data_IF_752078483461
#
_entry.id   IF_752078483461
#
_cell.length_a   1.000
_cell.length_b   1.000
_cell.length_c   1.000
_cell.angle_alpha   90.00
_cell.angle_beta   90.00
_cell.angle_gamma   90.00
#
_symmetry.space_group_name_H-M   'P 1'
#
loop_
_entity.id
_entity.type
_entity.pdbx_description
1 polymer ?
#
# COMPACT_ATOMS: atom_id res chain seq x y z
N UNK A 1 -0.22 5.99 40.62
CA UNK A 1 1.20 4.50 40.86
C UNK A 1 0.52 3.45 41.06
N UNK A 2 -0.40 3.10 41.37
CA UNK A 2 -1.14 1.84 41.06
C UNK A 2 -1.42 1.10 39.57
N UNK A 3 -2.15 2.02 39.15
CA UNK A 3 -2.20 1.84 37.51
C UNK A 3 -1.23 1.12 36.46
N UNK A 4 0.04 1.84 36.98
CA UNK A 4 1.11 1.57 35.62
C UNK A 4 1.53 -0.04 35.94
N UNK A 5 1.69 -1.10 36.68
CA UNK A 5 1.91 -2.49 36.67
C UNK A 5 0.75 -2.75 35.63
N UNK A 6 -0.76 -2.54 35.76
CA UNK A 6 -2.02 -3.19 35.10
C UNK A 6 -1.58 -2.44 33.68
N UNK A 7 -0.96 -1.28 33.19
CA UNK A 7 -1.01 -1.16 31.99
C UNK A 7 0.49 -1.54 31.46
N UNK A 8 0.86 -2.31 32.06
CA UNK A 8 2.42 -2.80 31.46
C UNK A 8 2.09 -4.29 31.12
N UNK A 9 1.36 -4.96 31.73
CA UNK A 9 0.80 -6.20 31.51
C UNK A 9 0.12 -6.22 30.71
N UNK A 10 -0.93 -4.94 30.57
CA UNK A 10 -2.19 -5.31 29.39
C UNK A 10 -1.21 -4.90 28.05
N UNK A 11 -0.29 -4.07 28.29
CA UNK A 11 0.36 -3.76 26.94
C UNK A 11 1.22 -4.59 26.56
N UNK A 12 2.20 -5.63 27.12
CA UNK A 12 2.88 -7.09 26.92
C UNK A 12 1.85 -7.99 26.51
N UNK A 13 0.64 -8.35 27.01
CA UNK A 13 -0.23 -8.85 26.48
C UNK A 13 -1.04 -8.61 25.49
N UNK A 14 -1.20 -7.87 24.80
CA UNK A 14 -1.76 -6.91 23.98
C UNK A 14 -0.61 -7.07 22.97
N UNK A 15 0.57 -7.06 23.26
CA UNK A 15 1.77 -6.41 22.16
C UNK A 15 2.02 -8.22 21.62
N UNK A 16 1.81 -9.32 22.50
CA UNK A 16 1.87 -10.45 22.52
C UNK A 16 0.89 -10.96 21.33
N UNK A 17 -0.17 -10.92 21.61
CA UNK A 17 -1.47 -11.09 20.60
C UNK A 17 -1.23 -10.28 19.28
N UNK A 18 -0.85 -9.33 19.03
CA UNK A 18 -0.62 -8.78 17.76
C UNK A 18 0.69 -8.94 16.66
N UNK A 19 1.65 -9.42 17.97
CA UNK A 19 2.90 -10.48 16.96
C UNK A 19 2.24 -11.29 16.47
N UNK A 20 1.55 -12.17 17.25
CA UNK A 20 0.65 -13.70 16.79
C UNK A 20 -0.19 -13.39 16.00
N UNK A 21 -0.96 -12.47 15.89
CA UNK A 21 -2.27 -12.14 15.02
C UNK A 21 -1.59 -11.43 13.47
N UNK A 22 -0.09 -10.80 13.48
CA UNK A 22 0.58 -10.13 12.66
C UNK A 22 0.88 -11.21 11.76
N UNK A 23 2.11 -11.73 12.34
CA UNK A 23 2.44 -13.29 11.70
C UNK A 23 1.79 -14.41 11.03
N UNK A 24 0.52 -14.47 11.17
CA UNK A 24 -0.05 -15.34 10.90
C UNK A 24 -1.06 -14.82 9.61
N UNK A 25 -1.27 -12.78 9.80
CA UNK A 25 -1.84 -12.24 8.46
C UNK A 25 -0.92 -11.63 7.56
N UNK A 26 0.30 -12.08 7.90
CA UNK A 26 1.67 -11.32 7.04
C UNK A 26 1.80 -12.61 6.22
N UNK A 27 1.37 -14.08 6.34
CA UNK A 27 1.84 -14.70 5.21
C UNK A 27 0.41 -15.17 3.98
N UNK A 28 -0.71 -14.23 4.79
CA UNK A 28 -1.50 -14.33 3.09
C UNK A 28 -1.45 -13.20 2.14
N UNK A 29 -0.22 -12.57 2.08
CA UNK A 29 -0.30 -11.74 1.05
C UNK A 29 -0.37 -10.39 0.91
N UNK A 30 0.25 -9.96 -0.11
CA UNK A 30 -0.06 -8.25 -0.25
C UNK A 30 0.81 -7.36 0.71
N UNK A 31 1.89 -7.59 1.41
CA UNK A 31 2.33 -6.75 1.82
C UNK A 31 3.93 -6.94 1.36
N UNK A 32 4.91 -5.84 1.30
CA UNK A 32 5.98 -5.25 1.56
C UNK A 32 7.02 -6.22 1.92
N UNK A 33 7.81 -7.25 1.62
CA UNK A 33 7.87 -8.15 2.88
C UNK A 33 9.31 -7.31 3.98
N UNK A 34 10.11 -7.00 3.12
CA UNK A 34 11.26 -5.41 4.04
C UNK A 34 10.68 -4.97 4.83
N UNK A 35 8.98 -3.99 4.92
CA UNK A 35 8.09 -3.43 5.40
C UNK A 35 7.81 -4.09 6.70
N UNK A 36 7.31 -5.46 5.84
CA UNK A 36 6.65 -5.99 7.45
C UNK A 36 7.64 -6.39 8.41
N UNK A 37 9.05 -7.31 7.69
CA UNK A 37 9.92 -7.64 8.80
C UNK A 37 10.11 -6.04 9.84
N UNK A 38 10.63 -5.21 9.48
CA UNK A 38 10.28 -4.30 10.12
C UNK A 38 9.72 -3.96 10.76
N UNK A 39 8.32 -3.82 10.89
CA UNK A 39 7.34 -3.69 11.70
C UNK A 39 6.89 -4.88 12.56
N UNK A 40 7.41 -5.96 11.98
CA UNK A 40 7.12 -7.17 13.07
C UNK A 40 8.24 -7.18 14.26
N UNK A 41 9.56 -6.80 13.87
CA UNK A 41 10.84 -6.83 14.87
C UNK A 41 10.29 -5.55 15.72
N UNK A 42 10.17 -4.15 15.18
CA UNK A 42 9.73 -3.32 16.15
C UNK A 42 8.83 -3.75 17.45
N UNK A 43 7.64 -4.14 16.57
CA UNK A 43 6.73 -4.56 17.25
C UNK A 43 7.09 -6.04 18.71
N UNK A 44 7.51 -6.90 18.25
CA UNK A 44 8.47 -8.03 19.48
C UNK A 44 9.31 -7.19 20.59
N UNK A 45 10.12 -6.20 19.63
CA UNK A 45 11.35 -5.45 20.41
C UNK A 45 10.31 -4.75 21.86
N UNK A 46 9.40 -4.23 21.14
CA UNK A 46 8.14 -3.37 21.90
C UNK A 46 7.76 -3.99 23.18
N UNK A 47 7.18 -5.10 22.80
CA UNK A 47 6.66 -6.18 23.73
C UNK A 47 7.79 -6.51 24.38
N UNK A 48 9.12 -6.99 24.46
CA UNK A 48 10.51 -7.54 24.92
C UNK A 48 10.43 -6.26 26.29
N UNK A 49 10.57 -5.41 25.70
CA UNK A 49 10.88 -3.58 26.24
C UNK A 49 10.04 -3.46 27.33
N UNK A 50 8.62 -3.91 27.08
CA UNK A 50 7.51 -3.46 27.63
C UNK A 50 7.46 -4.29 29.60
N UNK A 51 7.82 -6.34 29.13
CA UNK A 51 8.22 -6.92 30.02
C UNK A 51 9.24 -6.38 30.45
N UNK A 52 10.44 -5.98 30.09
CA UNK A 52 11.37 -5.79 31.17
C UNK A 52 11.30 -3.97 31.53
N UNK A 53 10.64 -3.54 31.03
CA UNK A 53 10.53 -2.27 32.10
C UNK A 53 9.26 -2.53 33.23
N UNK A 54 8.54 -3.67 33.14
CA UNK A 54 7.18 -4.13 34.62
C UNK A 54 8.00 -4.57 35.41
N UNK A 55 9.57 -5.83 34.88
CA UNK A 55 10.42 -6.62 35.95
C UNK A 55 10.88 -5.65 36.44
N UNK A 56 11.85 -4.23 36.31
CA UNK A 56 12.63 -3.34 37.03
C UNK A 56 11.86 -2.28 37.59
N UNK A 57 10.51 -2.57 37.55
CA UNK A 57 9.65 -1.49 37.82
C UNK A 57 9.60 -0.27 39.09
N UNK A 58 10.46 -1.25 40.17
CA UNK A 58 11.03 -1.07 41.16
C UNK A 58 12.53 -0.37 41.68
N UNK A 59 13.07 -0.81 40.34
CA UNK A 59 14.74 0.04 40.27
C UNK A 59 14.63 1.24 40.13
N UNK A 60 15.49 1.60 40.33
CA UNK A 60 16.34 3.12 39.78
C UNK A 60 16.08 3.08 38.21
N UNK A 61 16.54 2.22 37.62
CA UNK A 61 16.45 2.17 36.01
C UNK A 61 14.90 1.88 35.30
N UNK A 62 13.89 2.38 36.07
CA UNK A 62 13.04 1.93 35.80
C UNK A 62 12.41 3.06 34.57
N UNK A 63 12.78 4.55 34.89
CA UNK A 63 12.39 5.95 34.71
C UNK A 63 13.09 5.69 33.12
N UNK A 64 14.11 5.58 33.11
CA UNK A 64 14.59 5.48 31.52
C UNK A 64 14.41 4.30 30.65
N UNK A 65 14.13 3.24 31.24
CA UNK A 65 13.72 1.86 30.22
C UNK A 65 11.95 2.52 30.46
N UNK A 66 11.33 3.20 31.03
CA UNK A 66 9.96 3.59 30.66
C UNK A 66 9.83 4.14 29.40
N UNK A 67 10.88 5.47 29.63
CA UNK A 67 11.05 6.25 28.38
C UNK A 67 11.66 5.23 27.20
N UNK A 68 12.32 4.82 26.87
CA UNK A 68 12.85 3.32 26.29
C UNK A 68 11.41 2.75 24.91
N UNK A 69 10.17 2.52 26.05
CA UNK A 69 9.87 1.69 25.99
C UNK A 69 8.47 2.45 25.25
N UNK A 70 8.65 4.02 25.87
CA UNK A 70 7.37 4.53 24.76
C UNK A 70 7.81 4.80 23.45
N UNK A 71 9.03 5.64 23.65
CA UNK A 71 9.82 5.58 22.29
C UNK A 71 10.10 4.55 21.01
N UNK A 72 9.89 3.50 22.15
CA UNK A 72 9.14 2.27 20.77
C UNK A 72 8.21 1.82 20.14
N UNK A 73 7.00 2.41 20.90
CA UNK A 73 5.87 2.34 20.94
C UNK A 73 5.63 3.49 19.75
N UNK A 74 6.13 4.29 19.50
CA UNK A 74 5.97 5.82 18.42
C UNK A 74 6.39 4.91 17.06
N UNK A 75 7.46 4.90 17.58
CA UNK A 75 8.45 3.70 16.42
C UNK A 75 7.63 2.51 15.59
N UNK A 76 7.31 1.43 16.51
CA UNK A 76 6.37 0.15 16.01
C UNK A 76 4.83 1.04 15.14
N UNK A 77 4.29 2.07 15.88
CA UNK A 77 3.32 2.35 15.55
C UNK A 77 3.27 3.49 14.00
N UNK A 78 4.87 3.90 13.78
CA UNK A 78 4.68 4.70 12.54
C UNK A 78 4.88 3.75 11.55
N UNK A 79 5.69 2.22 11.46
CA UNK A 79 6.12 1.22 10.83
C UNK A 79 4.70 0.61 10.79
N UNK A 80 3.82 0.19 11.53
CA UNK A 80 2.89 -0.04 11.07
C UNK A 80 1.61 0.72 10.37
N UNK A 81 1.77 2.14 10.51
CA UNK A 81 1.57 2.86 9.79
C UNK A 81 1.75 3.12 8.52
N UNK A 82 2.94 3.10 8.46
CA UNK A 82 3.21 2.57 7.03
C UNK A 82 2.71 1.56 6.18
N UNK A 83 2.76 0.73 6.70
CA UNK A 83 2.42 -0.68 6.44
C UNK A 83 0.59 -0.64 5.82
N UNK A 84 -0.13 0.24 6.35
CA UNK A 84 -1.55 0.45 6.19
C UNK A 84 -1.69 1.37 5.28
N UNK A 85 -1.01 2.31 5.59
CA UNK A 85 -1.44 3.72 4.48
C UNK A 85 -0.18 4.20 3.54
N UNK A 86 1.04 3.55 3.42
CA UNK A 86 1.54 3.51 2.24
C UNK A 86 2.90 4.65 3.35
N UNK A 87 4.19 4.54 2.21
CA UNK A 87 5.47 5.38 3.05
C UNK A 87 5.07 7.18 3.14
N UNK A 88 5.65 7.47 4.51
CA UNK A 88 5.34 9.08 4.56
C UNK A 88 3.90 9.47 4.93
N UNK A 89 3.27 8.24 5.20
CA UNK A 89 1.64 8.95 5.37
C UNK A 89 1.72 9.89 6.85
N UNK A 90 2.37 10.25 7.51
CA UNK A 90 2.37 11.31 9.11
C UNK A 90 2.89 12.33 8.37
N UNK A 91 4.21 11.94 7.61
CA UNK A 91 4.98 13.63 7.03
C UNK A 91 4.51 14.03 5.76
N UNK A 92 3.19 13.33 5.41
CA UNK A 92 2.56 13.99 4.02
C UNK A 92 1.53 15.18 4.01
N UNK A 93 0.66 14.90 5.22
CA UNK A 93 0.10 16.03 5.88
C UNK A 93 1.00 17.48 6.47
N UNK A 94 2.24 17.25 6.86
CA UNK A 94 3.22 18.30 7.11
C UNK A 94 3.76 19.20 5.87
N UNK A 95 4.01 18.45 4.69
CA UNK A 95 4.43 18.74 3.58
C UNK A 95 3.67 19.37 2.74
N UNK A 96 2.57 19.39 2.95
CA UNK A 96 1.13 19.31 2.01
C UNK A 96 0.96 21.23 1.41
N UNK A 97 2.14 21.99 2.15
CA UNK A 97 1.61 23.19 2.06
C UNK A 97 3.57 24.04 0.99
N UNK A 98 3.66 22.29 0.06
CA UNK A 98 4.55 22.62 -0.85
C UNK A 98 3.91 23.33 -2.19
N UNK A 99 4.47 24.45 -2.76
CA UNK A 99 3.92 25.15 -3.74
C UNK A 99 3.32 24.13 -4.82
N UNK A 100 2.53 24.69 -5.35
CA UNK A 100 2.16 23.81 -6.68
C UNK A 100 2.82 24.01 -7.52
N UNK A 101 4.18 24.32 -7.98
CA UNK A 101 5.54 23.73 -9.02
C UNK A 101 6.28 23.06 -8.46
N UNK A 102 6.08 22.93 -7.38
CA UNK A 102 7.30 21.33 -6.67
C UNK A 102 6.29 19.85 -7.15
N UNK A 103 5.14 20.08 -6.61
CA UNK A 103 4.51 18.92 -6.62
C UNK A 103 4.22 18.93 -8.64
N UNK A 104 4.10 19.33 -9.77
CA UNK A 104 3.84 19.21 -10.60
C UNK A 104 5.42 18.87 -11.21
N UNK A 105 6.25 19.43 -10.72
CA UNK A 105 7.93 18.69 -11.29
C UNK A 105 7.87 17.78 -11.00
N UNK A 106 7.15 17.28 -9.04
CA UNK A 106 7.59 15.99 -8.63
C UNK A 106 6.33 14.60 -9.64
N UNK A 107 5.64 14.99 -10.47
CA UNK A 107 4.45 14.01 -11.21
C UNK A 107 4.76 13.98 -12.68
N UNK A 108 5.98 15.28 -12.72
CA UNK A 108 7.00 15.34 -14.01
C UNK A 108 7.62 14.07 -14.03
N UNK A 109 8.44 14.33 -12.96
CA UNK A 109 9.72 12.97 -12.57
C UNK A 109 8.79 11.48 -12.28
N UNK A 110 7.83 10.94 -12.33
CA UNK A 110 7.61 9.82 -12.01
C UNK A 110 7.28 9.05 -13.32
N UNK A 111 7.83 7.72 -13.21
CA UNK A 111 7.76 6.94 -14.25
C UNK A 111 6.70 6.28 -14.71
N UNK A 112 6.10 6.19 -15.76
CA UNK A 112 4.53 5.69 -16.02
C UNK A 112 4.12 4.27 -15.48
N UNK A 113 5.04 3.05 -15.73
CA UNK A 113 4.60 1.96 -15.15
C UNK A 113 4.97 1.32 -13.17
N UNK A 114 6.15 2.17 -13.47
CA UNK A 114 6.03 1.55 -11.59
C UNK A 114 5.78 2.68 -10.55
N UNK A 115 5.81 4.23 -11.21
CA UNK A 115 4.98 4.90 -9.96
C UNK A 115 3.38 5.28 -10.13
N UNK A 116 3.17 4.97 -11.03
CA UNK A 116 1.67 5.43 -11.60
C UNK A 116 0.67 3.96 -11.57
N UNK A 117 1.29 3.42 -12.63
CA UNK A 117 -0.13 2.20 -13.23
C UNK A 117 0.62 1.00 -12.08
N UNK A 118 1.54 0.36 -11.52
CA UNK A 118 2.45 -0.16 -10.77
C UNK A 118 1.32 -0.33 -9.13
N UNK A 119 0.99 1.04 -8.56
CA UNK A 119 0.54 1.03 -7.19
C UNK A 119 -1.22 0.75 -7.28
N UNK A 120 -1.89 1.00 -8.35
CA UNK A 120 -2.95 1.05 -9.35
C UNK A 120 -3.55 -0.30 -9.19
N UNK A 121 -2.70 -1.29 -9.27
CA UNK A 121 -2.27 -2.57 -9.79
C UNK A 121 -1.89 -3.66 -8.12
N UNK A 122 -1.24 -3.17 -7.10
CA UNK A 122 -0.87 -3.95 -6.39
C UNK A 122 -1.91 -3.42 -5.03
N UNK A 123 -2.53 -2.16 -5.09
CA UNK A 123 -4.05 -2.15 -4.25
C UNK A 123 -5.51 -2.78 -4.46
N UNK A 124 -5.04 -2.98 -5.41
CA UNK A 124 -6.85 -3.48 -6.05
C UNK A 124 -6.89 -4.81 -6.59
N UNK A 125 -5.76 -5.38 -6.96
CA UNK A 125 -5.54 -6.54 -8.08
C UNK A 125 -4.74 -7.63 -7.28
N UNK A 126 -3.53 -7.29 -6.96
CA UNK A 126 -2.38 -8.57 -6.38
C UNK A 126 -2.76 -9.03 -5.35
N UNK A 127 -4.00 -8.68 -4.88
CA UNK A 127 -4.16 -9.68 -3.48
C UNK A 127 -4.32 -10.88 -3.93
N UNK A 128 -5.01 -11.17 -5.30
CA UNK A 128 -5.49 -11.94 -5.82
C UNK A 128 -4.71 -12.98 -6.98
N UNK A 129 -4.35 -11.98 -7.32
CA UNK A 129 -3.58 -11.75 -9.14
C UNK A 129 -1.87 -12.28 -8.37
N UNK A 130 -1.37 -12.59 -7.92
CA UNK A 130 -0.01 -12.82 -7.61
C UNK A 130 0.73 -13.97 -7.72
N UNK A 131 2.13 -14.02 -7.77
CA UNK A 131 2.86 -15.15 -7.56
C UNK A 131 2.11 -16.73 -6.93
N UNK A 132 1.85 -16.22 -5.81
CA UNK A 132 1.73 -17.74 -4.73
C UNK A 132 -0.24 -17.70 -4.84
N UNK A 133 -0.81 -17.08 -5.52
CA UNK A 133 -2.72 -17.11 -5.56
C UNK A 133 -2.41 -17.21 -6.80
N UNK A 134 -2.18 -16.55 -7.98
CA UNK A 134 -2.13 -16.77 -9.57
C UNK A 134 -3.10 -17.32 -9.89
N UNK A 135 -4.58 -16.86 -9.54
CA UNK A 135 -6.17 -17.02 -9.60
C UNK A 135 -6.01 -16.51 -11.33
N UNK A 136 -6.81 -17.83 -11.97
CA UNK A 136 -6.74 -18.04 -13.56
C UNK A 136 -5.18 -18.46 -14.57
N UNK A 137 -4.09 -18.47 -13.57
CA UNK A 137 -2.90 -18.42 -13.88
C UNK A 137 -2.26 -16.79 -14.25
N UNK A 138 -3.21 -15.97 -13.70
CA UNK A 138 -2.97 -14.58 -13.80
C UNK A 138 -2.27 -13.85 -12.79
N UNK A 139 -0.45 -13.35 -13.24
CA UNK A 139 0.03 -12.70 -12.14
C UNK A 139 0.35 -11.18 -12.35
N UNK A 140 -0.31 -10.15 -11.78
CA UNK A 140 -0.33 -8.83 -12.03
C UNK A 140 0.67 -7.66 -11.35
N UNK A 141 1.74 -8.74 -10.83
CA UNK A 141 2.48 -7.92 -9.42
C UNK A 141 3.94 -7.70 -10.47
N UNK A 142 4.63 -7.80 -11.74
CA UNK A 142 5.34 -7.25 -12.49
C UNK A 142 4.76 -6.45 -14.14
N UNK A 143 5.75 -5.99 -14.84
CA UNK A 143 5.44 -5.86 -16.28
C UNK A 143 5.45 -6.99 -16.81
N UNK A 144 6.84 -7.75 -16.66
CA UNK A 144 7.02 -9.37 -17.89
C UNK A 144 5.30 -10.28 -17.45
N UNK A 145 5.39 -9.95 -16.52
CA UNK A 145 3.61 -10.97 -16.03
C UNK A 145 2.48 -10.84 -16.43
N UNK A 146 2.08 -9.71 -16.64
CA UNK A 146 0.81 -8.50 -16.92
C UNK A 146 1.00 -8.67 -18.47
N UNK A 147 2.65 -9.02 -19.31
CA UNK A 147 2.26 -8.89 -20.93
C UNK A 147 2.19 -10.54 -21.17
N UNK A 148 2.73 -11.48 -20.20
CA UNK A 148 2.30 -12.99 -20.65
C UNK A 148 1.04 -13.83 -20.50
N UNK A 149 -0.34 -12.24 -19.69
CA UNK A 149 -1.32 -12.87 -19.37
C UNK A 149 -1.76 -13.98 -18.08
N UNK A 150 -3.04 -14.44 -18.23
CA UNK A 150 -3.31 -15.72 -18.01
C UNK A 150 -4.09 -16.63 -18.64
N UNK A 151 -4.68 -17.94 -18.32
CA UNK A 151 -5.28 -19.04 -19.53
C UNK A 151 -6.04 -18.49 -20.26
N UNK A 152 -6.85 -17.43 -20.46
CA UNK A 152 -7.77 -17.07 -20.67
C UNK A 152 -7.42 -16.34 -22.45
N UNK A 153 -5.53 -16.06 -21.61
CA UNK A 153 -5.06 -15.23 -23.26
C UNK A 153 -4.37 -13.87 -22.42
N UNK A 154 -4.28 -12.83 -23.12
CA UNK A 154 -3.89 -11.33 -22.54
C UNK A 154 -4.69 -11.08 -21.99
N UNK A 155 -3.98 -10.15 -21.15
CA UNK A 155 -5.55 -9.18 -20.15
C UNK A 155 -4.86 -7.86 -20.83
N UNK A 156 -3.75 -7.46 -21.37
CA UNK A 156 -3.74 -6.20 -21.87
C UNK A 156 -3.62 -6.06 -23.19
N UNK A 157 -4.18 -5.00 -23.83
CA UNK A 157 -3.68 -5.43 -25.84
C UNK A 157 -2.96 -3.66 -26.04
N UNK A 158 -1.73 -3.72 -26.21
CA UNK A 158 -0.97 -2.56 -26.92
C UNK A 158 -1.47 -1.80 -27.42
N UNK A 159 -2.03 -0.56 -27.13
CA UNK A 159 -2.73 0.47 -28.49
C UNK A 159 -3.93 0.06 -28.25
N UNK A 160 -4.80 -0.75 -27.41
CA UNK A 160 -6.57 -0.60 -27.92
C UNK A 160 -6.45 -1.31 -26.09
N UNK A 161 -7.07 -0.24 -25.35
CA UNK A 161 -7.60 -0.07 -24.04
C UNK A 161 -9.22 -1.08 -24.10
N UNK A 162 -9.77 -0.88 -25.20
CA UNK A 162 -11.50 -0.73 -25.42
C UNK A 162 -11.41 -2.51 -25.73
N UNK A 163 -10.31 -3.21 -25.78
CA UNK A 163 -10.28 -4.71 -25.84
C UNK A 163 -9.47 -5.75 -25.19
N UNK A 164 -8.74 -4.35 -24.27
CA UNK A 164 -8.00 -5.36 -23.44
C UNK A 164 -8.98 -5.77 -22.34
N UNK A 165 -8.87 -7.29 -21.77
CA UNK A 165 -9.77 -7.95 -20.89
C UNK A 165 -9.80 -7.01 -19.33
N UNK A 166 -8.54 -6.54 -19.08
CA UNK A 166 -8.70 -6.29 -17.99
C UNK A 166 -9.35 -4.87 -17.87
N UNK A 167 -9.74 -3.80 -18.76
CA UNK A 167 -10.65 -2.91 -18.69
C UNK A 167 -11.98 -3.34 -18.88
N UNK A 168 -12.50 -4.83 -19.50
CA UNK A 168 -13.75 -5.37 -19.72
C UNK A 168 -14.17 -5.25 -17.96
N UNK A 169 -13.50 -6.20 -18.07
CA UNK A 169 -13.82 -6.56 -16.42
C UNK A 169 -14.03 -5.64 -15.09
N UNK A 170 -12.72 -4.58 -14.84
CA UNK A 170 -13.03 -3.79 -14.39
C UNK A 170 -14.30 -2.29 -14.26
N UNK A 171 -14.92 -2.43 -16.12
CA UNK A 171 -16.02 -1.76 -15.92
C UNK A 171 -17.32 -2.85 -15.80
N UNK A 172 -17.31 -3.63 -15.77
CA UNK A 172 -18.69 -4.72 -15.61
C UNK A 172 -19.44 -3.95 -14.29
N UNK A 173 -20.89 -3.87 -13.85
CA UNK A 173 -21.70 -4.10 -13.02
C UNK A 173 -21.14 -4.58 -12.06
N UNK A 174 -21.16 -4.55 -10.95
CA UNK A 174 -20.93 -5.16 -9.60
C UNK A 174 -21.50 -6.25 -9.41
N UNK A 175 -22.44 -6.15 -10.12
CA UNK A 175 -23.29 -8.17 -9.70
C UNK A 175 -22.91 -8.67 -11.21
N UNK A 176 -22.03 -8.62 -11.43
CA UNK A 176 -21.93 -9.05 -12.95
C UNK A 176 -20.52 -10.46 -12.34
N UNK A 177 -20.56 -11.63 -12.91
CA UNK A 177 -19.81 -13.12 -12.25
C UNK A 177 -18.25 -12.30 -12.62
N UNK A 178 -18.03 -11.93 -14.09
CA UNK A 178 -17.24 -11.53 -14.57
C UNK A 178 -16.55 -10.18 -13.95
N UNK A 179 -17.25 -9.52 -12.98
CA UNK A 179 -16.83 -8.24 -12.54
C UNK A 179 -15.20 -8.60 -11.83
N UNK A 180 -14.17 -7.47 -12.35
CA UNK A 180 -13.37 -7.40 -10.81
C UNK A 180 -13.13 -5.94 -10.54
N UNK A 181 -12.63 -5.84 -9.28
CA UNK A 181 -12.73 -6.92 -8.05
C UNK A 181 -13.95 -7.31 -8.18
N UNK A 182 -14.51 -8.88 -7.46
CA UNK A 182 -15.38 -9.26 -7.69
C UNK A 182 -16.25 -8.69 -6.02
N UNK A 183 -17.49 -9.21 -6.36
CA UNK A 183 -18.98 -8.78 -5.50
C UNK A 183 -18.07 -8.47 -3.78
N UNK A 184 -18.57 -7.40 -3.25
CA UNK A 184 -17.36 -7.31 -1.68
C UNK A 184 -16.26 -6.72 -1.33
N UNK A 185 -15.51 -6.43 -2.76
CA UNK A 185 -14.35 -5.86 -2.56
C UNK A 185 -14.30 -4.63 -3.37
N UNK A 186 -13.04 -3.70 -3.01
CA UNK A 186 -13.44 -2.52 -3.06
C UNK A 186 -12.81 -2.07 -4.54
N UNK A 187 -13.87 -1.10 -5.71
CA UNK A 187 -13.47 -1.33 -7.01
C UNK A 187 -12.52 -0.38 -7.07
N UNK A 188 -11.90 -0.17 -8.15
CA UNK A 188 -11.31 1.62 -9.10
C UNK A 188 -11.96 1.91 -8.83
N UNK A 189 -11.20 3.49 -8.67
CA UNK A 189 -11.95 4.39 -8.55
C UNK A 189 -12.34 4.53 -10.60
N UNK A 190 -13.02 5.38 -11.04
CA UNK A 190 -13.34 5.90 -12.36
C UNK A 190 -11.57 6.72 -12.53
N UNK A 191 -10.78 7.35 -12.08
CA UNK A 191 -9.67 8.04 -12.27
C UNK A 191 -8.43 7.21 -12.44
N UNK A 192 -8.96 5.63 -11.59
CA UNK A 192 -7.90 4.84 -11.81
C UNK A 192 -7.87 3.87 -12.82
N UNK A 193 -9.17 3.86 -13.52
CA UNK A 193 -9.55 2.82 -14.47
C UNK A 193 -9.16 3.85 -16.06
N UNK A 194 -9.30 5.22 -15.87
CA UNK A 194 -8.69 5.77 -16.83
C UNK A 194 -7.00 6.35 -17.43
N UNK A 195 -6.23 6.08 -15.97
CA UNK A 195 -5.19 5.85 -15.83
C UNK A 195 -4.83 4.53 -16.34
N UNK A 196 -5.31 3.22 -16.06
CA UNK A 196 -5.00 1.72 -16.70
C UNK A 196 -5.32 2.16 -18.95
N UNK A 197 -6.28 3.10 -18.72
CA UNK A 197 -6.79 3.01 -20.22
C UNK A 197 -6.01 3.94 -20.80
N UNK A 198 -5.35 5.13 -20.49
CA UNK A 198 -4.07 5.95 -21.37
C UNK A 198 -3.06 4.58 -21.55
N UNK A 199 -2.31 4.32 -20.18
CA UNK A 199 -1.22 3.70 -20.43
C UNK A 199 -0.98 2.63 -21.38
N UNK A 200 -2.52 1.62 -21.28
CA UNK A 200 -2.76 0.64 -22.89
C UNK A 200 -2.30 1.44 -23.67
N UNK A 201 -3.37 2.26 -24.12
CA UNK A 201 -3.78 3.46 -25.71
C UNK A 201 -2.02 3.83 -25.85
N UNK A 202 -1.62 3.83 -25.19
CA UNK A 202 -0.17 4.35 -25.52
C UNK A 202 0.96 3.09 -25.44
N UNK A 203 0.47 2.20 -25.43
CA UNK A 203 1.12 0.74 -26.22
C UNK A 203 2.28 -0.36 -24.51
N UNK A 204 1.80 0.66 -23.33
CA UNK A 204 2.25 0.27 -22.56
C UNK A 204 3.46 -0.23 -21.87
N UNK A 205 3.77 1.72 -21.76
CA UNK A 205 5.25 2.48 -21.70
C UNK A 205 5.35 1.96 -20.33
N UNK A 206 6.63 1.34 -19.93
CA UNK A 206 7.36 0.79 -18.68
C UNK A 206 8.06 2.63 -18.04
N UNK A 207 9.36 1.92 -18.75
CA UNK A 207 10.24 3.18 -17.70
C UNK A 207 9.77 4.66 -18.34
N UNK A 208 9.27 5.21 -18.89
CA UNK A 208 9.08 6.44 -19.79
C UNK A 208 8.51 7.42 -18.25
N UNK A 209 9.27 8.70 -18.34
CA UNK A 209 8.50 9.65 -17.70
C UNK A 209 7.28 10.59 -17.56
N UNK A 210 6.57 10.78 -17.17
CA UNK A 210 5.30 11.27 -17.48
C UNK A 210 5.56 12.57 -17.75
N UNK A 211 6.51 12.88 -17.72
CA UNK A 211 7.09 14.47 -18.47
C UNK A 211 6.92 14.47 -20.06
N UNK A 212 7.54 12.94 -20.25
CA UNK A 212 8.05 12.63 -21.66
C UNK A 212 7.29 12.18 -22.39
N UNK A 213 5.73 11.48 -21.68
CA UNK A 213 4.66 10.75 -22.16
C UNK A 213 3.82 11.51 -22.51
N UNK A 214 3.14 11.08 -23.94
CA UNK A 214 2.19 12.21 -24.35
C UNK A 214 0.85 10.76 -24.31
N UNK A 215 0.09 11.02 -23.54
CA UNK A 215 -0.58 12.32 -22.95
C UNK A 215 -0.23 12.96 -21.42
N UNK A 216 1.26 13.12 -21.12
CA UNK A 216 1.59 13.76 -20.06
C UNK A 216 0.52 14.83 -19.12
N UNK A 217 0.31 15.76 -19.64
CA UNK A 217 -0.82 16.57 -19.18
C UNK A 217 -2.18 16.18 -18.22
N UNK A 218 -2.58 14.88 -19.45
CA UNK A 218 -3.88 14.64 -19.30
C UNK A 218 -3.47 13.50 -17.66
N UNK A 219 -3.04 12.71 -17.72
CA UNK A 219 -1.78 11.74 -16.63
C UNK A 219 -1.79 12.37 -15.50
N UNK A 220 -1.38 13.67 -15.40
CA UNK A 220 -1.06 14.71 -14.36
C UNK A 220 -2.05 14.95 -13.67
N UNK A 221 -3.03 15.27 -14.52
CA UNK A 221 -4.38 15.66 -13.86
C UNK A 221 -5.08 15.10 -13.02
N UNK A 222 -5.14 13.80 -13.89
CA UNK A 222 -5.73 12.34 -13.21
C UNK A 222 -5.13 12.11 -11.61
N UNK A 223 -3.99 12.06 -12.12
CA UNK A 223 -2.96 12.10 -10.58
C UNK A 223 -3.31 12.79 -9.27
N UNK A 224 -3.30 13.98 -9.77
CA UNK A 224 -3.43 15.10 -9.10
C UNK A 224 -4.80 15.13 -8.28
N UNK A 225 -6.01 15.00 -8.88
CA UNK A 225 -7.85 14.42 -8.43
C UNK A 225 -7.20 13.37 -7.36
N UNK A 226 -6.70 12.19 -8.05
CA UNK A 226 -6.82 10.78 -6.97
C UNK A 226 -5.73 11.30 -5.84
N UNK A 227 -5.13 12.11 -5.60
CA UNK A 227 -4.23 12.29 -4.71
C UNK A 227 -5.16 13.42 -3.52
N UNK A 228 -5.45 14.77 -4.61
CA UNK A 228 -6.78 15.26 -3.51
C UNK A 228 -7.67 14.68 -2.79
N UNK A 229 -8.27 13.72 -3.41
CA UNK A 229 -9.46 12.77 -2.89
C UNK A 229 -9.14 11.53 -2.05
N UNK A 230 -7.33 11.70 -1.65
CA UNK A 230 -6.94 10.56 -1.07
C UNK A 230 -6.80 10.94 0.20
N UNK A 231 -6.38 12.61 0.39
CA UNK A 231 -5.94 13.41 1.22
C UNK A 231 -7.18 14.08 1.62
N UNK A 232 -9.00 14.41 1.23
CA UNK A 232 -10.02 14.48 1.78
C UNK A 232 -10.45 13.47 2.22
N UNK A 233 -10.53 12.01 2.12
CA UNK A 233 -10.83 10.78 2.23
C UNK A 233 -10.09 10.26 3.46
N UNK A 234 -8.76 10.99 4.19
CA UNK A 234 -7.94 11.01 5.15
C UNK A 234 -8.32 11.71 6.21
N UNK A 235 -9.40 12.00 6.35
CA UNK A 235 -9.96 13.39 7.36
C UNK A 235 -10.74 12.48 7.78
#
# INVERSE_FOLDING_TARGET
>A
RQAVPFILIAGFTCGVLAAITGFFLSRGGGYELEAVSSHQWAGISTALLTLITFIFRQKKTYLPLFTITVISVFVSGHLGGELTHGKGFITQGLVEKGNKSEEKIYMAEMAVYPDVISPILEANCQSCHNEAKANNQLNLQNYDAILKGGISGLVVEAGNASTSEIIRRVSLPEDDDDAMPPEGKKRLEPDEIELLKIWINSGLPKDIMVADFDPAKEMIEIIRKINVRKLANAK
#
